data_IF_307682844049
#
_entry.id   IF_307682844049
#
_cell.length_a   1.000
_cell.length_b   1.000
_cell.length_c   1.000
_cell.angle_alpha   90.00
_cell.angle_beta   90.00
_cell.angle_gamma   90.00
#
_symmetry.space_group_name_H-M   'P 1'
#
loop_
_entity.id
_entity.type
_entity.pdbx_description
1 polymer ?
#
# COMPACT_ATOMS: atom_id res chain seq x y z
N UNK A 1 -13.75 -15.78 -17.35
CA UNK A 1 -12.94 -15.08 -17.47
C UNK A 1 -12.95 -14.40 -15.90
N UNK A 2 -14.32 -13.84 -15.54
CA UNK A 2 -14.47 -13.09 -14.39
C UNK A 2 -14.77 -14.02 -13.21
N UNK A 3 -15.40 -15.17 -13.28
CA UNK A 3 -15.59 -16.20 -11.95
C UNK A 3 -13.96 -16.75 -11.77
N UNK A 4 -13.02 -17.11 -13.00
CA UNK A 4 -11.99 -17.94 -12.75
C UNK A 4 -10.81 -16.58 -12.50
N UNK A 5 -11.30 -14.98 -12.59
CA UNK A 5 -10.37 -13.60 -11.78
C UNK A 5 -10.77 -13.56 -10.36
N UNK A 6 -11.82 -13.91 -9.92
CA UNK A 6 -12.72 -13.94 -8.92
C UNK A 6 -12.10 -15.17 -7.85
N UNK A 7 -12.17 -16.56 -8.60
CA UNK A 7 -12.03 -17.68 -7.89
C UNK A 7 -10.11 -17.16 -6.88
N UNK A 8 -9.22 -16.60 -8.21
CA UNK A 8 -7.72 -16.74 -8.41
C UNK A 8 -7.86 -15.31 -7.19
N UNK A 9 -8.49 -14.18 -6.87
CA UNK A 9 -8.70 -13.54 -6.21
C UNK A 9 -8.83 -14.03 -4.50
N UNK A 10 -10.04 -14.63 -4.52
CA UNK A 10 -10.04 -15.25 -3.18
C UNK A 10 -9.06 -16.35 -2.85
N UNK A 11 -8.51 -16.73 -3.51
CA UNK A 11 -7.17 -17.96 -3.35
C UNK A 11 -5.99 -17.14 -3.03
N UNK A 12 -5.93 -15.95 -3.48
CA UNK A 12 -4.95 -15.10 -2.91
C UNK A 12 -5.08 -14.37 -1.63
N UNK A 13 -6.25 -13.59 -1.78
CA UNK A 13 -6.44 -13.38 -0.13
C UNK A 13 -6.79 -14.14 0.89
N UNK A 14 -6.72 -15.37 0.77
CA UNK A 14 -6.85 -16.72 1.77
C UNK A 14 -5.17 -16.92 2.33
N UNK A 15 -4.64 -16.84 0.78
CA UNK A 15 -3.38 -17.22 1.13
C UNK A 15 -2.63 -16.27 1.66
N UNK A 16 -2.89 -14.63 1.73
CA UNK A 16 -2.23 -13.74 2.19
C UNK A 16 -2.83 -13.23 3.97
N UNK A 17 -3.93 -14.12 3.85
CA UNK A 17 -4.38 -13.95 5.40
C UNK A 17 -4.23 -15.02 6.52
N UNK A 18 -3.55 -16.45 5.49
CA UNK A 18 -2.97 -17.21 6.26
C UNK A 18 -1.73 -17.22 6.63
N UNK A 19 -0.93 -16.20 5.50
CA UNK A 19 0.27 -15.81 6.02
C UNK A 19 0.40 -14.79 7.03
N UNK A 20 -0.67 -13.66 7.19
CA UNK A 20 -1.15 -13.02 8.37
C UNK A 20 -1.00 -14.01 9.51
N UNK A 21 -2.09 -14.71 9.47
CA UNK A 21 -2.17 -15.92 10.78
C UNK A 21 -1.12 -16.39 11.50
N UNK A 22 0.01 -16.98 10.74
CA UNK A 22 1.12 -17.90 10.99
C UNK A 22 1.86 -16.98 11.22
N UNK A 23 2.40 -15.62 10.87
CA UNK A 23 3.26 -14.61 11.05
C UNK A 23 2.79 -13.83 12.18
N UNK A 24 1.70 -13.84 12.62
CA UNK A 24 1.19 -12.48 14.32
C UNK A 24 2.21 -12.22 14.93
N UNK A 25 2.90 -12.51 14.99
CA UNK A 25 4.00 -12.38 16.36
C UNK A 25 4.08 -10.40 16.15
N UNK A 26 4.15 -10.86 17.49
CA UNK A 26 4.02 -8.52 17.71
C UNK A 26 5.53 -8.07 17.56
N UNK A 27 5.78 -7.01 17.22
CA UNK A 27 6.95 -6.21 16.94
C UNK A 27 6.78 -4.74 17.65
N UNK A 28 7.88 -4.23 18.71
CA UNK A 28 7.69 -3.11 19.15
C UNK A 28 8.58 -2.44 18.06
N UNK A 29 8.05 -1.15 17.39
CA UNK A 29 8.35 -0.04 16.61
C UNK A 29 8.49 1.26 17.27
N UNK A 30 10.06 1.59 16.97
CA UNK A 30 9.76 3.37 17.71
C UNK A 30 9.01 4.18 16.63
N UNK A 31 8.36 5.09 17.02
CA UNK A 31 7.32 6.04 16.64
C UNK A 31 7.66 7.51 17.07
N UNK A 32 8.81 8.30 16.20
CA UNK A 32 9.15 9.24 16.65
C UNK A 32 9.43 9.50 18.24
N UNK A 33 10.34 8.62 18.85
CA UNK A 33 10.07 8.55 20.46
C UNK A 33 9.21 7.83 21.17
N UNK A 34 8.14 7.32 20.51
CA UNK A 34 7.18 6.12 21.36
C UNK A 34 7.03 4.90 20.95
N UNK A 35 7.56 4.40 21.94
CA UNK A 35 7.80 3.00 21.66
C UNK A 35 6.26 2.17 21.48
N UNK A 36 5.98 1.36 20.45
CA UNK A 36 4.53 0.66 20.53
C UNK A 36 4.62 -0.41 19.66
N UNK A 37 3.72 -1.32 20.45
CA UNK A 37 3.93 -2.81 20.12
C UNK A 37 2.69 -3.17 19.14
N UNK A 38 2.95 -4.14 17.63
CA UNK A 38 2.26 -3.78 16.60
C UNK A 38 2.33 -5.35 15.81
N UNK A 39 1.50 -6.13 15.77
CA UNK A 39 1.52 -7.05 15.09
C UNK A 39 1.94 -6.80 13.75
N UNK A 40 3.32 -7.71 12.96
CA UNK A 40 3.91 -7.47 11.56
C UNK A 40 2.82 -7.27 10.58
N UNK A 41 1.29 -8.02 10.57
CA UNK A 41 0.55 -8.19 9.65
C UNK A 41 0.63 -6.88 9.24
N UNK A 42 -0.58 -6.60 10.80
CA UNK A 42 -1.29 -5.01 10.53
C UNK A 42 -0.53 -3.80 10.79
N UNK A 43 1.25 -3.50 11.07
CA UNK A 43 2.25 -2.68 10.23
C UNK A 43 2.28 -2.93 8.81
N UNK A 44 2.43 -4.02 8.14
CA UNK A 44 2.73 -4.06 6.93
C UNK A 44 1.52 -3.42 5.78
N UNK A 45 0.40 -4.15 6.49
CA UNK A 45 -0.45 -3.31 5.95
C UNK A 45 -0.92 -2.26 5.98
N UNK A 46 -0.76 -1.51 6.84
CA UNK A 46 -0.73 -0.13 7.38
C UNK A 46 0.23 0.75 6.25
N UNK A 47 1.71 0.27 6.81
CA UNK A 47 2.67 1.13 5.37
C UNK A 47 2.46 0.83 4.46
N UNK A 48 1.82 -0.13 3.81
CA UNK A 48 1.15 -0.47 2.41
C UNK A 48 0.33 0.84 1.75
N UNK A 49 -0.62 0.62 2.50
CA UNK A 49 -2.16 1.48 1.91
C UNK A 49 -1.42 2.92 2.67
N UNK A 50 -0.62 3.32 3.50
CA UNK A 50 -0.28 4.63 3.44
C UNK A 50 0.89 4.89 2.42
N UNK A 51 1.75 3.84 2.25
CA UNK A 51 2.87 3.79 0.49
C UNK A 51 1.57 4.43 -0.60
N UNK A 52 0.90 3.43 -1.04
CA UNK A 52 -0.31 3.53 -1.66
C UNK A 52 -0.62 4.99 -2.07
N UNK A 53 -1.41 5.61 -0.98
CA UNK A 53 -2.12 6.54 -1.14
C UNK A 53 -1.00 7.83 -1.29
N UNK A 54 0.25 7.97 -0.60
CA UNK A 54 1.22 8.54 -0.40
C UNK A 54 1.67 8.96 -2.11
N UNK A 55 1.82 7.46 -2.62
CA UNK A 55 2.26 7.26 -3.63
C UNK A 55 1.57 8.10 -4.96
N UNK A 56 0.19 7.93 -4.74
CA UNK A 56 -0.62 8.03 -5.84
C UNK A 56 -0.83 9.54 -5.72
N UNK A 57 -0.68 9.99 -4.56
CA UNK A 57 -0.30 11.57 -4.32
C UNK A 57 0.81 12.25 -5.23
N UNK A 58 1.73 11.50 -4.82
CA UNK A 58 3.23 12.20 -5.60
C UNK A 58 3.38 12.08 -7.37
N UNK A 59 2.81 10.80 -8.04
CA UNK A 59 2.16 10.82 -9.36
C UNK A 59 1.17 11.56 -9.61
N UNK A 60 0.44 12.18 -8.84
CA UNK A 60 -0.71 13.03 -9.26
C UNK A 60 -0.10 14.39 -9.51
N UNK A 61 0.81 14.87 -8.23
CA UNK A 61 1.52 16.07 -8.50
C UNK A 61 2.46 16.29 -9.61
N UNK A 62 3.25 15.31 -9.78
CA UNK A 62 3.93 15.03 -10.58
C UNK A 62 3.48 15.23 -12.41
N UNK A 63 2.13 14.12 -12.88
CA UNK A 63 1.49 14.47 -13.92
C UNK A 63 1.20 15.74 -14.42
N UNK A 64 0.71 16.39 -13.32
CA UNK A 64 -0.09 17.59 -13.52
C UNK A 64 1.13 18.57 -13.43
N UNK A 65 2.22 18.20 -13.21
CA UNK A 65 3.62 19.27 -13.14
C UNK A 65 3.70 19.30 -14.77
N UNK A 66 3.92 18.09 -14.99
CA UNK A 66 4.14 17.68 -16.62
C UNK A 66 3.29 18.31 -17.57
N UNK A 67 2.05 17.94 -17.12
CA UNK A 67 1.21 18.71 -18.04
C UNK A 67 1.11 20.16 -18.44
N UNK A 68 1.32 21.19 -17.19
CA UNK A 68 1.35 22.33 -17.57
C UNK A 68 2.99 23.10 -18.32
N UNK A 69 3.98 22.12 -18.15
CA UNK A 69 5.20 22.43 -18.62
C UNK A 69 4.64 21.91 -20.25
N UNK A 70 3.94 21.10 -20.70
CA UNK A 70 3.90 20.62 -22.10
C UNK A 70 3.23 22.10 -22.85
N UNK A 71 1.63 22.03 -22.19
CA UNK A 71 0.63 23.46 -22.20
C UNK A 71 1.50 24.76 -22.15
N UNK A 72 2.96 25.30 -21.51
CA UNK A 72 3.37 26.24 -21.74
C UNK A 72 4.85 26.10 -23.09
N UNK A 73 4.92 25.32 -23.67
CA UNK A 73 5.66 24.71 -24.66
C UNK A 73 5.03 24.66 -25.85
N UNK A 74 4.02 24.88 -25.84
CA UNK A 74 2.69 24.73 -27.45
C UNK A 74 2.12 25.98 -27.35
N UNK A 75 2.50 27.13 -26.81
CA UNK A 75 2.25 28.61 -26.62
C UNK A 75 3.53 29.18 -27.44
#
# INVERSE_FOLDING_TARGET
MRFFSFLVLVAFGAAVGYFAYTNGHDVSVNLAGNAVSVSVPVLALTVYVLGMLTGWAVVGLLRRSWNRVVEYDAR
#
